data_IF_441138334441
#
_entry.id   IF_441138334441
#
_cell.length_a   1.000
_cell.length_b   1.000
_cell.length_c   1.000
_cell.angle_alpha   90.00
_cell.angle_beta   90.00
_cell.angle_gamma   90.00
#
_symmetry.space_group_name_H-M   'P 1'
#
loop_
_entity.id
_entity.type
_entity.pdbx_description
1 polymer ?
#
# COMPACT_ATOMS: atom_id res chain seq x y z
N UNK A 1 23.76 -9.49 5.81
CA UNK A 1 22.35 -9.11 4.95
C UNK A 1 21.05 -8.85 5.38
N UNK A 2 20.36 -7.92 5.82
CA UNK A 2 18.98 -8.56 6.84
C UNK A 2 18.05 -9.66 6.12
N UNK A 3 17.82 -10.35 7.26
CA UNK A 3 17.31 -11.21 6.86
C UNK A 3 15.82 -10.88 6.14
N UNK A 4 15.54 -11.91 4.87
CA UNK A 4 14.48 -11.39 4.22
C UNK A 4 12.90 -11.44 4.34
N UNK A 5 12.39 -11.76 5.60
CA UNK A 5 11.54 -12.08 6.37
C UNK A 5 11.19 -10.83 7.40
N UNK A 6 12.39 -10.03 7.85
CA UNK A 6 12.72 -8.83 8.11
C UNK A 6 12.54 -7.64 6.89
N UNK A 7 12.81 -8.42 6.29
CA UNK A 7 13.11 -7.08 5.18
C UNK A 7 11.81 -7.13 4.31
N UNK A 8 11.15 -7.82 3.82
CA UNK A 8 10.12 -8.23 3.66
C UNK A 8 8.68 -7.18 4.53
N UNK A 9 8.78 -7.54 5.76
CA UNK A 9 7.92 -7.09 6.34
C UNK A 9 7.81 -5.43 6.82
N UNK A 10 9.23 -4.93 6.08
CA UNK A 10 9.42 -3.28 6.73
C UNK A 10 8.71 -2.58 6.60
N UNK A 11 8.27 -2.45 5.08
CA UNK A 11 7.41 -1.20 4.57
C UNK A 11 5.75 -1.47 5.24
N UNK A 12 5.46 -2.35 5.74
CA UNK A 12 4.47 -2.72 6.38
C UNK A 12 4.38 -2.37 7.82
N UNK A 13 5.45 -2.39 8.24
CA UNK A 13 5.72 -1.85 10.10
C UNK A 13 5.40 -0.27 9.98
N UNK A 14 6.12 0.47 8.89
CA UNK A 14 6.06 1.62 8.32
C UNK A 14 4.92 2.24 8.50
N UNK A 15 3.86 1.61 7.66
CA UNK A 15 2.99 2.07 7.65
C UNK A 15 2.15 1.53 8.83
N UNK A 16 2.45 0.86 9.40
CA UNK A 16 1.58 0.45 10.58
C UNK A 16 1.71 2.06 11.91
N UNK A 17 3.38 2.09 11.92
CA UNK A 17 3.74 3.08 13.18
C UNK A 17 3.03 4.05 12.55
N UNK A 18 3.18 5.03 11.13
CA UNK A 18 2.45 5.74 11.00
C UNK A 18 1.03 5.93 11.03
N UNK A 19 -0.06 5.09 10.68
CA UNK A 19 -1.04 4.89 11.26
C UNK A 19 -1.37 5.63 12.58
N UNK A 20 -0.64 4.66 13.30
CA UNK A 20 -0.80 4.53 15.07
C UNK A 20 -0.42 5.88 15.38
N UNK A 21 0.68 6.39 14.56
CA UNK A 21 0.89 8.10 14.89
C UNK A 21 -0.07 8.84 14.25
N UNK A 22 -0.68 8.78 13.38
CA UNK A 22 -1.59 9.41 12.99
C UNK A 22 -2.91 9.43 13.62
N UNK A 23 -3.40 8.40 14.34
CA UNK A 23 -4.68 8.18 14.84
C UNK A 23 -4.71 8.80 16.68
N UNK A 24 -3.50 8.03 17.21
CA UNK A 24 -3.80 8.73 18.53
C UNK A 24 -3.08 10.13 18.92
N UNK A 25 -1.91 10.91 17.94
CA UNK A 25 -1.37 12.12 18.63
C UNK A 25 -1.91 13.18 18.57
N UNK A 26 -1.97 13.81 19.81
CA UNK A 26 -3.15 15.06 19.80
C UNK A 26 -2.47 16.22 18.90
N UNK A 27 -1.45 16.45 19.10
CA UNK A 27 -0.75 17.51 18.23
C UNK A 27 -0.38 17.50 16.88
N UNK A 28 -0.65 18.39 16.14
CA UNK A 28 -0.52 18.20 14.14
C UNK A 28 0.80 18.01 13.86
N UNK A 29 2.07 18.20 15.07
CA UNK A 29 3.23 18.00 14.34
C UNK A 29 3.60 16.56 14.16
N UNK A 30 3.47 15.65 14.90
CA UNK A 30 3.59 14.01 14.95
C UNK A 30 2.47 13.35 13.85
N UNK A 31 1.31 13.93 13.49
CA UNK A 31 0.37 13.32 12.38
C UNK A 31 1.17 14.08 11.21
N UNK A 32 1.74 15.13 11.21
CA UNK A 32 2.75 15.38 9.54
C UNK A 32 3.83 14.58 9.37
N UNK A 33 4.81 14.58 10.27
CA UNK A 33 5.90 13.35 10.45
C UNK A 33 5.50 12.06 10.03
N UNK A 34 3.84 11.21 10.46
CA UNK A 34 3.39 9.88 10.37
C UNK A 34 2.43 10.06 9.21
N UNK A 35 2.12 11.61 7.95
CA UNK A 35 1.45 11.38 6.68
C UNK A 35 2.63 11.21 5.90
N UNK A 36 3.68 11.61 6.32
CA UNK A 36 5.16 12.08 5.73
C UNK A 36 5.67 10.05 5.56
N UNK A 37 5.97 9.43 6.69
CA UNK A 37 6.35 8.59 7.19
C UNK A 37 5.52 7.17 6.10
N UNK A 38 4.05 7.24 6.46
CA UNK A 38 3.02 7.20 5.66
C UNK A 38 3.43 6.94 3.96
N UNK A 39 3.49 8.04 3.67
CA UNK A 39 3.60 7.98 2.30
C UNK A 39 5.09 7.36 1.55
N UNK A 40 6.17 7.76 2.14
CA UNK A 40 7.11 6.75 2.00
C UNK A 40 7.22 5.73 2.12
N UNK A 41 6.41 4.81 3.20
CA UNK A 41 6.63 3.52 3.72
C UNK A 41 5.22 2.73 2.43
N UNK A 42 4.92 3.54 1.82
CA UNK A 42 3.78 3.19 0.70
C UNK A 42 4.36 3.17 -0.53
N UNK A 43 5.65 4.39 -0.72
CA UNK A 43 6.82 4.52 -1.99
C UNK A 43 7.74 2.84 -2.06
N UNK A 44 8.19 2.88 -0.81
CA UNK A 44 8.86 1.79 -0.70
C UNK A 44 8.05 0.16 -0.74
N UNK A 45 7.20 0.20 -0.14
CA UNK A 45 6.00 -0.91 -1.14
C UNK A 45 5.64 -1.00 -2.02
N UNK A 46 5.45 -0.19 -2.57
CA UNK A 46 5.32 -0.14 -4.48
C UNK A 46 6.16 -0.57 -4.96
N UNK A 47 7.62 0.07 -4.92
CA UNK A 47 8.49 -0.08 -5.46
C UNK A 47 9.37 -1.87 -5.39
N UNK A 48 8.77 -2.34 -4.04
CA UNK A 48 8.87 -3.67 -3.83
C UNK A 48 8.15 -4.75 -4.58
N UNK A 49 6.83 -4.21 -4.46
CA UNK A 49 5.62 -4.85 -5.56
C UNK A 49 6.04 -4.92 -6.60
N UNK A 50 6.71 -3.54 -7.62
CA UNK A 50 7.51 -3.91 -8.48
C UNK A 50 8.28 -4.60 -9.36
N UNK A 51 9.43 -4.71 -8.18
CA UNK A 51 10.63 -5.35 -8.00
C UNK A 51 10.24 -6.87 -8.09
N UNK A 52 9.04 -7.44 -7.96
CA UNK A 52 8.31 -8.78 -7.80
C UNK A 52 7.49 -8.85 -8.90
N UNK A 53 7.89 -8.02 -10.43
CA UNK A 53 7.11 -8.50 -11.28
C UNK A 53 8.63 -9.21 -12.27
N UNK A 54 8.51 -10.16 -12.95
CA UNK A 54 8.74 -10.85 -13.43
C UNK A 54 8.34 -10.66 -15.21
N UNK A 55 7.19 -9.77 -15.54
CA UNK A 55 6.46 -9.67 -16.83
C UNK A 55 7.46 -8.94 -17.73
N UNK A 56 8.04 -8.94 -18.40
CA UNK A 56 8.99 -8.09 -19.51
C UNK A 56 8.23 -6.78 -19.98
N UNK A 57 8.24 -5.49 -19.95
CA UNK A 57 8.04 -4.26 -19.54
C UNK A 57 7.54 -3.85 -20.86
N UNK A 58 7.72 -4.25 -21.83
CA UNK A 58 6.96 -4.26 -23.13
C UNK A 58 5.64 -4.93 -23.01
N UNK A 59 5.46 -5.91 -22.14
CA UNK A 59 3.63 -6.70 -22.07
C UNK A 59 3.02 -6.11 -21.07
N UNK A 60 3.40 -5.12 -20.46
CA UNK A 60 2.76 -4.32 -19.22
C UNK A 60 1.44 -3.60 -20.12
N UNK A 61 0.20 -3.32 -20.27
CA UNK A 61 -0.61 -2.24 -20.49
C UNK A 61 -0.40 -1.26 -19.47
N UNK A 62 -0.31 -0.29 -20.48
CA UNK A 62 -0.24 1.49 -19.74
C UNK A 62 -1.68 1.75 -19.66
N UNK A 63 -1.95 2.22 -18.35
CA UNK A 63 -3.72 2.65 -18.69
C UNK A 63 -3.17 4.37 -18.69
N UNK A 64 -4.65 5.04 -18.71
CA UNK A 64 -4.38 6.27 -18.92
C UNK A 64 -3.73 7.53 -18.03
N UNK A 65 -3.48 6.70 -16.34
CA UNK A 65 -3.30 7.23 -15.31
C UNK A 65 -1.73 7.12 -15.45
N UNK A 66 -1.00 7.72 -14.79
CA UNK A 66 0.41 7.76 -14.21
C UNK A 66 0.82 6.63 -13.24
N UNK A 67 1.49 5.96 -13.86
CA UNK A 67 2.12 4.49 -13.00
C UNK A 67 2.25 4.48 -11.58
N UNK A 68 3.04 5.92 -10.80
CA UNK A 68 2.59 6.42 -9.48
C UNK A 68 1.77 6.64 -9.10
N UNK A 69 0.73 7.51 -9.80
CA UNK A 69 -0.26 7.93 -8.62
C UNK A 69 -1.36 6.35 -8.86
N UNK A 70 -1.46 5.98 -9.68
CA UNK A 70 -2.32 4.85 -9.54
C UNK A 70 -1.70 3.25 -8.66
N UNK A 71 -0.44 3.34 -8.72
CA UNK A 71 0.28 2.89 -7.65
C UNK A 71 0.18 2.87 -6.41
N UNK A 72 -0.15 4.49 -6.03
CA UNK A 72 -0.56 4.62 -4.43
C UNK A 72 -1.44 5.28 -4.07
N UNK A 73 -2.52 4.82 -5.15
CA UNK A 73 -4.47 4.83 -5.03
C UNK A 73 -4.81 4.05 -3.53
N UNK A 74 -4.16 2.42 -3.79
CA UNK A 74 -4.46 1.68 -2.29
C UNK A 74 -4.17 2.45 -0.72
N UNK A 75 -3.02 3.16 -1.21
CA UNK A 75 -2.33 3.91 -0.10
C UNK A 75 -3.20 5.26 0.04
N UNK A 76 -3.73 5.82 -0.70
CA UNK A 76 -4.25 7.27 -0.43
C UNK A 76 -5.84 6.73 0.15
N UNK A 77 -6.37 5.41 0.04
CA UNK A 77 -8.09 4.99 0.32
C UNK A 77 -7.29 5.04 1.73
N UNK A 78 -6.42 4.25 2.21
CA UNK A 78 -5.81 3.92 3.33
C UNK A 78 -5.97 5.08 4.07
N UNK A 79 -4.76 6.35 4.45
CA UNK A 79 -4.55 7.41 4.41
C UNK A 79 -6.07 8.29 4.60
N UNK A 80 -6.87 8.38 3.49
CA UNK A 80 -8.16 9.33 3.93
C UNK A 80 -9.36 8.18 4.86
N UNK A 81 -8.98 7.10 5.05
CA UNK A 81 -9.52 5.95 6.18
C UNK A 81 -8.97 6.94 7.49
N UNK A 82 -7.80 6.85 7.55
CA UNK A 82 -7.08 6.97 8.73
C UNK A 82 -7.81 8.45 9.16
N UNK A 83 -8.23 9.53 7.92
CA UNK A 83 -8.26 11.07 8.64
C UNK A 83 -10.09 10.98 9.00
N UNK A 84 -10.46 10.01 8.30
CA UNK A 84 -11.77 9.85 8.67
C UNK A 84 -12.14 9.23 10.24
N UNK A 85 -11.31 8.21 10.44
CA UNK A 85 -11.39 7.86 12.31
C UNK A 85 -10.72 8.84 13.14
N UNK A 86 -9.84 9.73 12.50
CA UNK A 86 -9.46 10.52 13.42
C UNK A 86 -10.63 12.08 13.69
N UNK A 87 -11.28 11.86 12.81
CA UNK A 87 -12.22 13.27 13.10
C UNK A 87 -13.62 12.88 13.05
N UNK A 88 -14.22 10.97 13.22
CA UNK A 88 -15.33 10.24 13.28
C UNK A 88 -15.86 11.11 14.31
N UNK A 89 -16.60 11.97 14.76
CA UNK A 89 -17.79 11.40 16.20
C UNK A 89 -19.02 10.89 15.85
N UNK A 90 -18.92 10.83 14.62
CA UNK A 90 -20.05 9.91 14.09
C UNK A 90 -20.27 8.70 13.70
N UNK A 91 -20.96 7.74 14.30
CA UNK A 91 -20.92 6.04 14.14
C UNK A 91 -21.04 5.95 12.38
N UNK A 92 -21.62 7.16 11.36
CA UNK A 92 -21.80 6.82 10.11
C UNK A 92 -20.35 6.98 9.26
N UNK A 93 -19.71 7.92 10.02
CA UNK A 93 -18.71 8.48 9.93
C UNK A 93 -17.23 6.77 9.74
N UNK A 94 -17.82 6.55 10.82
CA UNK A 94 -16.76 5.00 10.80
C UNK A 94 -17.59 3.82 9.94
N UNK A 95 -18.34 3.76 9.91
CA UNK A 95 -18.77 2.65 8.87
C UNK A 95 -17.82 3.04 7.12
N UNK A 96 -18.15 4.48 7.15
CA UNK A 96 -17.41 4.91 5.88
C UNK A 96 -16.12 4.54 5.67
N UNK A 97 -15.30 4.79 7.04
CA UNK A 97 -14.07 4.82 7.38
C UNK A 97 -13.97 2.94 7.13
N UNK A 98 -14.34 2.36 7.69
CA UNK A 98 -14.25 1.05 7.79
C UNK A 98 -14.30 0.34 6.05
N UNK A 99 -15.28 0.89 5.62
CA UNK A 99 -15.33 0.72 4.03
C UNK A 99 -14.36 1.05 3.32
N UNK A 100 -13.67 2.20 3.26
CA UNK A 100 -12.40 2.81 2.65
C UNK A 100 -11.43 1.85 3.16
N UNK A 101 -11.26 1.64 4.23
CA UNK A 101 -10.12 0.11 4.30
C UNK A 101 -10.50 -1.05 4.07
N UNK A 102 -11.48 -1.49 4.34
CA UNK A 102 -11.49 -2.76 3.32
C UNK A 102 -11.52 -2.94 1.94
N UNK A 103 -11.99 -1.48 1.15
CA UNK A 103 -11.65 -1.47 -0.24
C UNK A 103 -10.26 -1.59 -0.87
N UNK A 104 -9.40 -0.78 0.42
CA UNK A 104 -8.24 -0.65 -0.07
C UNK A 104 -7.53 -1.52 0.11
N UNK A 105 -7.89 -2.46 1.40
CA UNK A 105 -7.10 -3.65 1.71
C UNK A 105 -7.46 -5.06 -0.09
N UNK A 106 -8.66 -4.88 -0.07
CA UNK A 106 -8.77 -5.44 -1.51
C UNK A 106 -7.81 -5.17 -2.37
N UNK A 107 -7.93 -4.03 -2.75
CA UNK A 107 -6.82 -3.35 -3.96
C UNK A 107 -5.70 -4.12 -3.45
N UNK A 108 -5.13 -3.74 -2.32
CA UNK A 108 -3.53 -4.82 -2.56
C UNK A 108 -3.81 -6.26 -2.20
N UNK A 109 -4.65 -6.48 -1.97
CA UNK A 109 -4.63 -8.29 -2.14
C UNK A 109 -4.70 -8.89 -3.67
N UNK A 110 -5.77 -8.25 -4.10
CA UNK A 110 -5.94 -8.41 -5.80
C UNK A 110 -4.09 -8.01 -6.52
N UNK A 111 -3.82 -6.76 -6.27
CA UNK A 111 -2.02 -6.66 -6.72
C UNK A 111 -1.24 -7.54 -6.36
N UNK A 112 -1.41 -8.26 -5.04
CA UNK A 112 -0.55 -9.10 -4.56
C UNK A 112 -0.80 -10.87 -5.29
N UNK A 113 -2.15 -11.18 -5.93
CA UNK A 113 -2.23 -11.89 -6.43
C UNK A 113 -1.66 -11.73 -8.08
N UNK A 114 -1.82 -10.74 -8.74
CA UNK A 114 -1.56 -10.63 -10.18
C UNK A 114 -0.08 -10.51 -10.18
N UNK A 115 0.94 -9.66 -9.15
CA UNK A 115 2.16 -9.75 -9.15
C UNK A 115 2.33 -10.89 -8.36
N UNK A 116 2.27 -12.19 -8.02
CA UNK A 116 2.66 -13.62 -7.78
C UNK A 116 3.95 -13.68 -9.13
N UNK A 117 5.20 -13.96 -8.65
CA UNK A 117 6.38 -14.30 -9.58
C UNK A 117 6.00 -15.72 -9.67
N UNK A 118 5.37 -15.60 -11.32
CA UNK A 118 5.43 -17.13 -11.66
C UNK A 118 7.06 -17.19 -12.42
N UNK A 119 7.15 -18.65 -12.11
CA UNK A 119 8.71 -18.81 -12.81
C UNK A 119 8.44 -19.25 -14.43
N UNK A 120 9.33 -18.81 -14.94
CA UNK A 120 9.38 -19.14 -16.45
C UNK A 120 8.75 -20.70 -16.37
N UNK A 121 7.77 -21.13 -17.18
CA UNK A 121 7.79 -22.31 -17.30
C UNK A 121 8.77 -23.12 -18.36
N UNK A 122 9.82 -24.22 -17.55
CA UNK A 122 10.22 -24.86 -18.85
C UNK A 122 10.10 -24.89 -20.09
N UNK A 123 10.34 -24.42 -21.62
CA UNK A 123 9.19 -24.80 -22.80
C UNK A 123 9.85 -26.35 -22.95
N UNK A 124 8.86 -26.91 -23.13
CA UNK A 124 8.77 -28.12 -23.38
C UNK A 124 9.32 -27.89 -24.84
N UNK A 125 10.34 -28.52 -25.45
CA UNK A 125 10.40 -28.92 -26.98
C UNK A 125 9.47 -29.87 -27.47
N UNK A 126 8.69 -30.30 -27.86
CA UNK A 126 8.25 -31.47 -27.76
C UNK A 126 8.95 -32.11 -29.21
#
# INVERSE_FOLDING_TARGET
MVAQPIYEKLPAIYLLIAATTILISPTPLPVLLGVIIFLLGARIFNMRSQNRRSDKPSRRKQGIWPDALYDLLPYAYLLGALFVFRHSDSSYLSFAGTGLVCFALFRLAQRRSYRKHQLPQPIRVI
#
